data_IF_104230552779
#
_entry.id   IF_104230552779
#
_cell.length_a   1.000
_cell.length_b   1.000
_cell.length_c   1.000
_cell.angle_alpha   90.00
_cell.angle_beta   90.00
_cell.angle_gamma   90.00
#
_symmetry.space_group_name_H-M   'P 1'
#
loop_
_entity.id
_entity.type
_entity.pdbx_description
1 polymer ?
#
# COMPACT_ATOMS: atom_id res chain seq x y z
N UNK A 1 -15.26 -17.43 -0.14
CA UNK A 1 -14.94 -17.34 -1.60
C UNK A 1 -17.04 -17.27 -2.48
N UNK A 2 -17.05 -16.00 -2.68
CA UNK A 2 -18.19 -15.09 -3.30
C UNK A 2 -17.80 -14.29 -4.52
N UNK A 3 -18.63 -13.45 -4.84
CA UNK A 3 -18.19 -12.76 -6.17
C UNK A 3 -17.33 -11.35 -5.72
N UNK A 4 -16.75 -10.83 -4.29
CA UNK A 4 -16.46 -10.42 -3.75
C UNK A 4 -14.91 -10.95 -3.49
N UNK A 5 -14.79 -12.12 -3.44
CA UNK A 5 -13.27 -12.71 -3.17
C UNK A 5 -12.38 -12.53 -4.08
N UNK A 6 -12.40 -11.71 -5.18
CA UNK A 6 -11.48 -11.15 -5.95
C UNK A 6 -10.91 -9.56 -5.89
N UNK A 7 -11.62 -9.23 -4.64
CA UNK A 7 -11.57 -7.76 -4.27
C UNK A 7 -10.35 -7.55 -3.19
N UNK A 8 -10.32 -8.27 -2.50
CA UNK A 8 -9.15 -8.76 -1.16
C UNK A 8 -8.49 -9.52 -1.28
N UNK A 9 -6.88 -9.82 -0.95
CA UNK A 9 -5.94 -10.61 -1.57
C UNK A 9 -6.05 -11.88 -0.41
N UNK A 10 -7.04 -11.41 0.79
CA UNK A 10 -7.17 -12.11 1.83
C UNK A 10 -8.39 -13.24 1.79
N UNK A 11 -8.99 -14.17 0.39
CA UNK A 11 -9.99 -14.36 -0.13
C UNK A 11 -9.37 -15.66 -0.47
N UNK A 12 -7.91 -15.85 -0.45
CA UNK A 12 -7.34 -17.24 -0.63
C UNK A 12 -6.54 -17.60 0.23
N UNK A 13 -6.72 -17.01 1.56
CA UNK A 13 -6.21 -17.42 2.47
C UNK A 13 -6.83 -18.13 3.57
N UNK A 14 -6.41 -18.52 4.64
CA UNK A 14 -6.93 -19.41 5.99
C UNK A 14 -6.91 -18.01 6.75
N UNK A 15 -7.98 -17.13 7.14
CA UNK A 15 -7.80 -16.15 7.90
C UNK A 15 -8.33 -16.74 9.64
N UNK A 16 -7.34 -15.88 10.36
CA UNK A 16 -7.95 -15.49 11.65
C UNK A 16 -8.10 -14.89 11.96
N UNK A 17 -9.31 -14.40 11.96
CA UNK A 17 -10.05 -13.01 13.08
C UNK A 17 -10.24 -13.27 14.53
N UNK A 18 -9.47 -12.09 14.73
CA UNK A 18 -9.53 -11.61 16.79
C UNK A 18 -10.24 -10.72 16.60
N UNK A 19 -11.52 -10.91 17.80
CA UNK A 19 -12.03 -10.03 17.99
C UNK A 19 -11.52 -9.52 19.26
N UNK A 20 -11.55 -8.31 19.08
CA UNK A 20 -10.91 -7.59 21.26
C UNK A 20 -11.97 -7.29 21.59
N UNK A 21 -12.16 -7.24 22.99
CA UNK A 21 -13.37 -6.86 24.05
C UNK A 21 -12.36 -5.83 25.01
N UNK A 22 -12.15 -4.25 24.33
CA UNK A 22 -11.03 -3.62 24.90
C UNK A 22 -11.96 -3.03 26.29
N UNK A 23 -11.11 -2.74 27.16
CA UNK A 23 -11.24 -2.41 28.30
C UNK A 23 -11.59 -0.63 28.36
N UNK A 24 -12.46 -0.34 28.73
CA UNK A 24 -12.81 0.96 28.60
C UNK A 24 -11.85 2.38 29.36
N UNK A 25 -11.53 3.36 29.13
CA UNK A 25 -11.31 4.48 29.22
C UNK A 25 -9.77 4.76 28.36
N UNK A 26 -9.50 3.91 27.22
CA UNK A 26 -8.16 4.35 26.74
C UNK A 26 -8.85 5.25 25.22
N UNK A 27 -7.82 6.19 24.74
CA UNK A 27 -7.90 7.20 24.03
C UNK A 27 -7.77 5.78 22.51
N UNK A 28 -8.41 6.35 21.37
CA UNK A 28 -8.11 5.47 19.98
C UNK A 28 -7.32 5.10 19.77
N UNK A 29 -6.01 6.27 20.07
CA UNK A 29 -4.62 5.82 20.04
C UNK A 29 -3.47 4.47 20.57
N UNK A 30 -4.24 4.75 21.85
CA UNK A 30 -3.58 4.10 22.94
C UNK A 30 -4.34 2.58 22.66
N UNK A 31 -5.83 2.51 21.96
CA UNK A 31 -6.01 1.10 21.32
C UNK A 31 -5.70 0.02 21.04
N UNK A 32 -5.13 1.32 19.10
CA UNK A 32 -4.75 0.87 18.09
C UNK A 32 -3.33 0.48 18.37
N UNK A 33 -2.44 1.09 19.37
CA UNK A 33 -1.34 0.49 19.89
C UNK A 33 -1.29 -1.22 20.68
N UNK A 34 -2.29 -1.36 21.36
CA UNK A 34 -2.49 -2.58 22.02
C UNK A 34 -3.00 -3.68 21.10
N UNK A 35 -3.92 -3.11 20.06
CA UNK A 35 -4.27 -3.99 19.11
C UNK A 35 -3.06 -4.67 19.03
N UNK A 36 -2.08 -3.23 18.45
CA UNK A 36 -1.15 -4.29 17.27
C UNK A 36 0.29 -4.51 17.87
N UNK A 37 0.17 -4.41 19.29
CA UNK A 37 0.50 -5.74 20.33
C UNK A 37 0.70 -6.76 20.42
N UNK A 38 -0.60 -7.17 20.71
CA UNK A 38 -1.23 -8.03 20.55
C UNK A 38 -0.80 -8.92 19.32
N UNK A 39 -1.62 -8.15 18.12
CA UNK A 39 -1.15 -8.87 17.00
C UNK A 39 -0.16 -9.58 16.65
N UNK A 40 1.07 -8.43 17.28
CA UNK A 40 2.57 -9.12 16.69
C UNK A 40 3.01 -10.65 17.54
N UNK A 41 2.50 -10.15 18.84
CA UNK A 41 2.62 -11.60 20.10
C UNK A 41 1.98 -12.86 18.93
N UNK A 42 0.58 -12.60 18.84
CA UNK A 42 0.09 -13.74 18.34
C UNK A 42 0.34 -14.21 17.09
N UNK A 43 0.76 -13.22 16.19
CA UNK A 43 1.60 -13.74 14.78
C UNK A 43 2.68 -14.61 15.09
N UNK A 44 3.79 -14.05 16.10
CA UNK A 44 4.89 -14.61 16.88
C UNK A 44 4.86 -16.05 17.17
N UNK A 45 3.73 -15.79 18.39
CA UNK A 45 3.06 -17.14 18.89
C UNK A 45 2.98 -18.16 17.36
N UNK A 46 1.86 -17.95 16.66
CA UNK A 46 1.48 -18.84 15.43
C UNK A 46 2.64 -18.98 14.45
N UNK A 47 3.92 -18.05 14.34
CA UNK A 47 4.99 -18.48 13.60
C UNK A 47 5.79 -19.38 14.04
N UNK A 48 5.88 -19.52 16.01
CA UNK A 48 6.55 -20.90 16.19
C UNK A 48 6.58 -21.84 16.22
N UNK A 49 5.34 -21.77 16.00
CA UNK A 49 4.05 -23.64 16.23
C UNK A 49 4.00 -23.84 14.40
N UNK A 50 4.86 -22.61 13.34
CA UNK A 50 4.97 -23.34 12.27
C UNK A 50 6.04 -23.81 11.57
N UNK A 51 7.41 -22.93 12.80
CA UNK A 51 8.43 -23.08 12.12
C UNK A 51 9.17 -24.62 12.46
N UNK A 52 8.97 -25.43 13.04
CA UNK A 52 9.15 -27.36 12.39
C UNK A 52 8.23 -27.93 11.18
N UNK A 53 7.16 -27.27 10.53
CA UNK A 53 6.61 -27.79 9.73
C UNK A 53 7.50 -27.89 8.05
N UNK A 54 7.10 -28.41 7.23
CA UNK A 54 7.63 -28.33 6.14
C UNK A 54 6.39 -28.11 5.25
N UNK A 55 6.83 -26.38 4.45
CA UNK A 55 5.78 -26.08 3.55
C UNK A 55 5.37 -27.17 2.49
N UNK A 56 3.76 -26.68 1.68
CA UNK A 56 3.53 -27.65 0.92
C UNK A 56 4.20 -26.59 -0.84
N UNK A 57 4.76 -25.11 -0.46
CA UNK A 57 5.52 -24.52 -1.50
C UNK A 57 6.56 -23.82 -1.12
N UNK A 58 8.02 -23.27 -1.58
CA UNK A 58 8.47 -22.19 -1.47
C UNK A 58 8.59 -21.48 -2.80
N UNK A 59 8.77 -20.71 -2.45
CA UNK A 59 9.15 -19.41 -3.86
C UNK A 59 10.62 -18.99 -2.75
N UNK A 60 11.51 -18.91 -3.66
CA UNK A 60 13.10 -17.90 -3.59
C UNK A 60 12.62 -16.65 -4.29
N UNK A 61 13.07 -15.75 -3.62
CA UNK A 61 13.35 -14.48 -4.45
C UNK A 61 14.78 -13.65 -3.82
N UNK A 62 15.33 -13.65 -4.79
CA UNK A 62 16.99 -13.04 -4.63
C UNK A 62 17.05 -12.04 -6.04
N UNK A 63 18.16 -11.21 -5.21
CA UNK A 63 18.61 -10.09 -6.17
C UNK A 63 20.37 -10.86 -6.23
N UNK A 64 20.79 -11.42 -5.61
CA UNK A 64 22.23 -11.38 -6.09
C UNK A 64 22.75 -11.48 -6.61
N UNK A 65 22.68 -12.41 -8.19
CA UNK A 65 22.82 -12.02 -9.52
C UNK A 65 22.67 -10.75 -10.22
N UNK A 66 23.38 -10.07 -10.66
CA UNK A 66 24.06 -8.90 -11.30
C UNK A 66 23.93 -9.35 -12.83
N UNK A 67 22.98 -8.40 -13.34
CA UNK A 67 22.62 -8.67 -14.49
C UNK A 67 22.92 -7.31 -15.45
N UNK A 68 24.59 -6.66 -15.28
CA UNK A 68 24.40 -5.43 -16.15
C UNK A 68 24.26 -4.84 -17.47
N UNK A 69 23.66 -5.84 -18.10
CA UNK A 69 23.61 -5.97 -19.44
C UNK A 69 21.78 -5.38 -19.43
N UNK A 70 20.98 -5.49 -18.70
CA UNK A 70 20.10 -5.12 -18.49
C UNK A 70 19.67 -3.68 -18.00
N UNK A 71 18.51 -3.26 -17.85
CA UNK A 71 18.28 -2.07 -17.11
C UNK A 71 17.72 -1.87 -15.68
N UNK A 72 19.08 -1.15 -15.15
CA UNK A 72 19.22 -1.08 -13.63
C UNK A 72 17.38 0.03 -13.24
N UNK A 73 16.17 -1.18 -12.51
CA UNK A 73 15.26 -0.25 -12.17
C UNK A 73 15.30 -0.57 -10.94
N UNK A 74 14.71 0.48 -10.19
CA UNK A 74 14.29 0.29 -8.62
C UNK A 74 13.08 0.83 -8.40
N UNK A 75 12.46 0.14 -7.01
CA UNK A 75 10.71 0.67 -6.73
C UNK A 75 11.05 2.11 -5.54
N UNK A 76 10.65 2.56 -5.75
CA UNK A 76 10.12 3.66 -5.00
C UNK A 76 8.87 3.51 -4.09
N UNK A 77 9.04 3.13 -2.58
CA UNK A 77 7.54 2.69 -1.91
C UNK A 77 7.18 3.89 -0.82
N UNK A 78 6.36 5.18 -1.56
CA UNK A 78 6.31 6.16 -0.41
C UNK A 78 4.99 6.33 0.23
N UNK A 79 5.14 5.75 1.50
CA UNK A 79 4.57 5.74 2.31
C UNK A 79 3.70 6.72 3.14
N UNK A 80 2.56 7.23 3.71
CA UNK A 80 1.92 7.80 3.86
C UNK A 80 1.98 7.91 5.56
N UNK A 81 1.88 9.03 6.75
CA UNK A 81 2.54 9.07 7.76
C UNK A 81 0.99 10.30 7.76
N UNK A 82 -0.40 9.89 7.70
CA UNK A 82 -1.24 10.55 8.06
C UNK A 82 -2.37 9.52 8.38
N UNK A 83 -3.51 10.29 9.14
CA UNK A 83 -4.94 9.89 9.34
C UNK A 83 -4.73 10.13 10.77
N UNK A 84 -6.10 9.47 11.45
CA UNK A 84 -5.85 8.89 12.98
C UNK A 84 -4.68 8.62 13.83
N UNK A 85 -4.38 7.36 12.97
CA UNK A 85 -3.09 6.77 13.66
C UNK A 85 -2.06 7.02 12.39
N UNK A 86 -1.07 8.26 12.74
CA UNK A 86 0.06 8.36 11.83
C UNK A 86 0.80 7.31 11.96
N UNK A 87 0.89 5.81 12.37
CA UNK A 87 1.81 5.36 12.46
C UNK A 87 2.23 4.51 11.41
N UNK A 88 3.06 4.65 10.40
CA UNK A 88 3.79 3.42 9.29
C UNK A 88 5.16 3.81 10.50
N UNK A 89 5.81 2.59 10.27
CA UNK A 89 7.32 2.21 10.89
C UNK A 89 7.92 1.69 10.42
N UNK A 90 9.27 1.82 9.91
CA UNK A 90 10.96 1.23 9.47
C UNK A 90 11.80 0.93 10.59
N UNK A 91 12.00 -0.29 10.59
CA UNK A 91 12.03 -1.09 12.03
C UNK A 91 11.56 -0.84 13.02
N UNK A 92 10.52 -0.45 13.18
CA UNK A 92 9.93 0.35 14.22
C UNK A 92 10.39 1.43 15.07
N UNK A 93 10.65 2.15 14.24
CA UNK A 93 10.61 3.82 13.99
C UNK A 93 9.59 4.50 13.26
N UNK A 94 9.17 5.48 13.79
CA UNK A 94 7.95 6.23 12.71
C UNK A 94 8.58 6.97 11.74
N UNK A 95 8.04 6.77 10.64
CA UNK A 95 9.05 7.70 9.31
C UNK A 95 8.19 8.96 9.09
N UNK A 96 7.85 9.67 10.50
CA UNK A 96 7.54 11.09 10.21
C UNK A 96 8.59 12.54 9.66
N UNK A 97 10.02 11.87 10.69
CA UNK A 97 11.04 13.04 10.11
C UNK A 97 12.02 11.89 9.35
N UNK A 98 11.62 10.94 8.86
CA UNK A 98 12.97 10.18 7.52
C UNK A 98 13.05 11.04 6.35
N UNK A 99 14.46 10.42 5.92
CA UNK A 99 14.59 10.81 4.82
C UNK A 99 15.02 9.73 3.84
N UNK A 100 14.23 10.12 2.43
CA UNK A 100 14.54 8.72 1.80
C UNK A 100 15.71 7.76 1.83
N UNK A 101 15.54 6.44 2.12
CA UNK A 101 16.57 5.39 2.78
C UNK A 101 16.38 4.23 1.52
N UNK A 102 18.09 3.54 1.07
CA UNK A 102 17.38 2.63 0.18
C UNK A 102 17.81 1.08 1.23
N UNK A 103 16.56 0.30 0.83
CA UNK A 103 16.25 -0.93 1.07
C UNK A 103 16.40 -2.49 0.35
N UNK A 104 16.96 -3.47 0.86
CA UNK A 104 17.03 -4.70 0.21
C UNK A 104 16.03 -4.73 0.33
N UNK A 105 15.64 -5.76 -1.36
CA UNK A 105 13.75 -5.82 -1.27
C UNK A 105 13.45 -7.20 -0.65
N UNK A 106 14.62 -7.66 0.24
CA UNK A 106 14.14 -8.91 1.03
C UNK A 106 13.66 -8.19 2.11
N UNK A 107 14.45 -7.13 3.28
CA UNK A 107 13.90 -6.53 4.42
C UNK A 107 12.62 -5.89 4.07
N UNK A 108 11.78 -5.86 3.00
CA UNK A 108 10.34 -5.86 3.08
C UNK A 108 9.78 -6.75 3.02
N UNK A 109 10.54 -8.37 2.20
CA UNK A 109 9.34 -9.13 2.37
C UNK A 109 9.54 -9.95 4.21
N UNK A 110 10.92 -9.42 5.22
CA UNK A 110 10.47 -9.79 6.54
C UNK A 110 10.37 -8.99 7.25
N UNK A 111 9.47 -7.70 6.43
CA UNK A 111 8.58 -6.65 7.42
C UNK A 111 9.35 -5.98 8.25
N UNK A 112 10.70 -5.17 7.76
CA UNK A 112 10.72 -3.87 8.01
C UNK A 112 9.44 -2.90 8.40
N UNK A 113 8.93 -2.95 7.26
CA UNK A 113 8.16 -1.77 7.53
C UNK A 113 6.36 -2.09 7.80
N UNK A 114 6.07 -1.91 8.71
CA UNK A 114 5.14 -2.05 9.97
C UNK A 114 4.00 -0.89 9.69
N UNK A 115 3.02 -1.12 9.13
CA UNK A 115 1.57 -0.21 8.95
C UNK A 115 -0.03 -0.57 9.67
N UNK A 116 -0.22 -0.65 11.07
CA UNK A 116 -1.51 -1.20 11.65
C UNK A 116 -2.77 -0.54 11.13
N UNK A 117 -2.58 0.42 10.51
CA UNK A 117 -4.02 0.94 10.10
C UNK A 117 -4.34 1.26 8.75
N UNK A 118 -5.57 1.32 8.55
CA UNK A 118 -6.24 1.19 6.99
C UNK A 118 -7.48 2.19 7.77
N UNK A 119 -7.05 3.64 7.05
CA UNK A 119 -8.03 4.27 7.96
C UNK A 119 -8.63 5.49 6.52
N UNK A 120 -9.78 5.82 6.16
CA UNK A 120 -10.06 6.67 5.34
C UNK A 120 -9.67 8.23 5.99
N UNK A 121 -9.37 9.27 5.82
CA UNK A 121 -8.40 8.97 4.07
C UNK A 121 -7.39 9.01 4.10
N UNK A 122 -6.60 8.19 5.13
CA UNK A 122 -5.01 8.31 4.51
C UNK A 122 -5.14 7.16 3.79
N UNK A 123 -5.78 6.19 3.60
CA UNK A 123 -5.54 5.15 2.51
C UNK A 123 -4.28 4.23 2.25
N UNK A 124 -4.03 3.88 3.64
CA UNK A 124 -2.80 3.19 4.17
C UNK A 124 -2.67 1.96 4.00
N UNK A 125 -1.71 0.65 3.46
CA UNK A 125 -1.61 -0.16 3.58
C UNK A 125 -0.88 -1.00 4.64
N UNK A 126 -1.94 -2.15 4.66
CA UNK A 126 -1.72 -2.79 5.89
C UNK A 126 -0.17 -3.57 5.65
N UNK A 127 0.33 -3.97 6.91
CA UNK A 127 1.50 -4.68 7.05
C UNK A 127 1.81 -6.39 6.12
N UNK A 128 0.47 -6.70 5.83
CA UNK A 128 0.62 -8.06 5.04
C UNK A 128 0.68 -7.56 3.50
N UNK A 129 0.40 -6.18 3.04
CA UNK A 129 0.23 -5.71 1.58
C UNK A 129 2.01 -4.84 1.93
N UNK A 130 2.92 -4.93 2.77
CA UNK A 130 4.14 -4.32 2.55
C UNK A 130 5.05 -5.74 2.66
N UNK A 131 4.88 -6.81 3.09
CA UNK A 131 5.19 -8.28 3.46
C UNK A 131 5.25 -9.09 1.43
N UNK A 132 4.09 -8.51 1.25
CA UNK A 132 3.40 -9.32 0.03
C UNK A 132 3.39 -7.93 -1.00
N UNK A 133 4.34 -7.71 -0.92
CA UNK A 133 3.94 -6.45 -2.00
C UNK A 133 3.60 -6.79 -3.68
N UNK A 134 2.64 -6.82 -4.40
CA UNK A 134 2.68 -7.21 -5.72
C UNK A 134 3.50 -6.91 -6.12
N UNK A 135 3.57 -5.21 -6.54
CA UNK A 135 4.93 -4.64 -7.42
C UNK A 135 6.56 -5.42 -7.01
N UNK A 136 6.37 -5.58 -6.10
CA UNK A 136 7.87 -5.58 -5.12
C UNK A 136 8.21 -7.19 -6.24
N UNK A 137 7.08 -7.98 -5.75
CA UNK A 137 7.38 -9.82 -6.06
C UNK A 137 7.07 -9.73 -7.89
N UNK A 138 6.44 -8.78 -8.24
CA UNK A 138 6.92 -9.31 -9.96
C UNK A 138 8.07 -8.53 -10.40
N UNK A 139 8.63 -7.41 -9.55
CA UNK A 139 9.90 -6.91 -9.85
C UNK A 139 10.77 -7.71 -9.68
N UNK A 140 11.36 -9.06 -9.20
CA UNK A 140 11.73 -10.02 -8.45
C UNK A 140 11.34 -11.02 -9.62
N UNK A 141 10.56 -11.17 -9.81
CA UNK A 141 10.30 -12.40 -11.10
C UNK A 141 10.47 -11.87 -12.21
N UNK A 142 10.68 -10.89 -12.72
CA UNK A 142 11.31 -9.34 -13.86
C UNK A 142 13.06 -9.76 -13.99
N UNK A 143 13.58 -9.82 -12.55
CA UNK A 143 14.78 -10.07 -12.23
C UNK A 143 15.89 -10.69 -13.08
N UNK A 144 16.98 -10.46 -13.97
CA UNK A 144 16.97 -11.29 -14.85
C UNK A 144 16.49 -11.73 -16.20
N UNK A 145 15.50 -11.31 -16.39
CA UNK A 145 14.78 -11.54 -17.37
C UNK A 145 15.01 -10.06 -18.65
N UNK A 146 14.23 -9.14 -18.00
CA UNK A 146 14.35 -8.21 -18.80
C UNK A 146 14.47 -6.88 -17.92
N UNK A 147 15.00 -7.02 -16.88
CA UNK A 147 15.36 -5.79 -15.68
C UNK A 147 16.66 -6.63 -14.98
N UNK A 148 17.15 -5.47 -14.35
CA UNK A 148 18.25 -5.91 -13.10
C UNK A 148 17.64 -4.41 -12.10
N UNK A 149 17.33 -5.55 -11.28
CA UNK A 149 15.92 -4.91 -10.50
C UNK A 149 17.22 -4.95 -9.44
N UNK A 150 17.32 -3.29 -8.69
CA UNK A 150 18.38 -3.03 -8.24
C UNK A 150 18.01 -2.85 -6.21
N UNK A 151 16.90 -2.31 -6.16
CA UNK A 151 16.55 -2.53 -4.78
C UNK A 151 15.13 -1.54 -4.72
N UNK A 152 14.76 -1.29 -3.14
CA UNK A 152 13.66 -0.56 -2.56
C UNK A 152 14.27 1.02 -2.19
N UNK A 153 13.93 1.64 -2.50
CA UNK A 153 13.79 3.68 -2.18
C UNK A 153 12.54 3.94 -1.26
N UNK A 154 12.86 3.55 0.45
CA UNK A 154 11.50 3.78 0.73
C UNK A 154 11.48 5.73 1.25
N UNK A 155 10.17 6.46 1.34
CA UNK A 155 9.91 7.57 1.66
C UNK A 155 8.70 7.45 2.29
N UNK A 156 8.92 8.82 2.97
CA UNK A 156 7.66 9.08 3.38
C UNK A 156 7.29 10.05 2.37
N UNK A 157 5.43 9.84 2.27
CA UNK A 157 4.90 11.17 1.88
C UNK A 157 4.19 11.80 2.89
N UNK A 158 2.89 13.12 1.94
CA UNK A 158 2.60 13.74 2.93
C UNK A 158 3.22 14.91 3.37
N UNK A 159 4.09 15.12 2.83
CA UNK A 159 5.35 16.13 3.16
C UNK A 159 4.26 17.45 3.63
N UNK A 160 5.23 18.15 4.41
CA UNK A 160 4.30 19.27 5.19
C UNK A 160 4.91 20.74 4.10
N UNK A 161 5.59 20.71 3.16
CA UNK A 161 5.24 21.98 2.24
C UNK A 161 6.38 21.65 1.13
N UNK A 162 6.19 22.14 0.07
CA UNK A 162 6.50 22.52 -1.19
C UNK A 162 8.27 21.99 -1.36
N UNK A 163 9.08 22.67 -0.05
CA UNK A 163 10.39 22.30 0.00
C UNK A 163 10.71 20.69 0.59
N UNK A 164 9.72 20.84 1.49
CA UNK A 164 10.32 18.83 1.94
C UNK A 164 9.62 18.04 0.81
N UNK A 165 9.01 18.44 -0.05
CA UNK A 165 8.51 17.87 -1.05
C UNK A 165 9.28 17.47 -1.85
N UNK A 166 10.28 18.37 -2.49
CA UNK A 166 10.86 18.76 -3.59
C UNK A 166 12.02 18.24 -3.27
N UNK A 167 12.85 18.15 -1.50
CA UNK A 167 14.13 17.84 -0.98
C UNK A 167 14.02 16.24 -1.14
N UNK A 168 12.49 15.41 -0.90
CA UNK A 168 12.59 14.21 -0.33
C UNK A 168 12.46 13.67 -2.30
N UNK A 169 11.64 14.32 -3.51
CA UNK A 169 12.15 13.76 -4.56
C UNK A 169 13.90 13.80 -5.21
N UNK A 170 14.36 15.16 -4.85
CA UNK A 170 15.76 14.99 -4.86
C UNK A 170 16.67 13.69 -4.50
N UNK A 171 16.20 13.48 -3.05
CA UNK A 171 16.53 12.32 -2.30
C UNK A 171 16.17 10.91 -2.93
N UNK A 172 15.22 10.92 -3.56
CA UNK A 172 15.21 9.54 -4.38
C UNK A 172 15.91 9.71 -5.02
N UNK A 173 15.74 10.56 -6.65
CA UNK A 173 16.50 10.59 -7.20
C UNK A 173 18.09 10.27 -7.53
N UNK A 174 18.14 10.87 -6.04
CA UNK A 174 20.03 10.99 -5.88
C UNK A 174 20.20 8.63 -5.69
N UNK A 175 19.59 8.64 -4.99
CA UNK A 175 19.38 7.26 -4.33
C UNK A 175 19.11 6.75 -5.49
N UNK A 176 18.67 7.02 -6.31
CA UNK A 176 18.31 5.76 -7.90
C UNK A 176 19.46 6.09 -8.46
N UNK A 177 20.28 6.93 -8.64
CA UNK A 177 21.33 7.39 -9.54
C UNK A 177 22.63 6.64 -8.58
N UNK A 178 22.67 6.52 -7.23
CA UNK A 178 23.68 5.97 -6.98
C UNK A 178 23.41 4.54 -7.08
N UNK A 179 22.31 3.99 -7.33
CA UNK A 179 22.11 2.81 -7.60
C UNK A 179 21.73 2.00 -9.20
N UNK A 180 22.79 3.51 -9.92
CA UNK A 180 22.41 3.07 -11.58
C UNK A 180 21.31 2.89 -12.32
N UNK A 181 20.47 3.31 -11.41
CA UNK A 181 18.54 3.32 -12.47
C UNK A 181 18.58 3.95 -13.36
N UNK A 182 18.18 3.07 -14.39
CA UNK A 182 17.87 3.45 -15.83
C UNK A 182 15.62 3.65 -15.73
N UNK A 183 15.58 2.84 -14.72
CA UNK A 183 13.75 2.82 -14.83
C UNK A 183 13.36 2.78 -13.26
N UNK A 184 12.25 3.59 -12.62
CA UNK A 184 11.77 3.89 -11.38
C UNK A 184 10.67 3.31 -11.63
N UNK A 185 10.29 2.54 -10.29
CA UNK A 185 8.78 2.41 -10.47
C UNK A 185 8.47 2.87 -9.22
N UNK A 186 7.29 3.86 -9.37
CA UNK A 186 6.53 4.48 -8.22
C UNK A 186 5.42 4.21 -7.73
N UNK A 187 4.98 3.85 -6.61
CA UNK A 187 3.71 3.39 -5.56
C UNK A 187 4.31 3.89 -4.94
N UNK A 188 2.60 4.79 -4.23
CA UNK A 188 2.51 5.46 -3.19
C UNK A 188 1.16 5.60 -2.57
N UNK A 189 1.00 5.57 -1.46
CA UNK A 189 0.31 5.80 -0.48
C UNK A 189 -0.57 6.90 -0.60
N UNK A 190 -2.28 6.94 -0.38
CA UNK A 190 -2.79 8.21 -0.41
C UNK A 190 -3.00 9.23 -1.88
N UNK A 191 -4.00 9.87 -1.60
CA UNK A 191 -4.36 10.88 -2.81
C UNK A 191 -3.74 12.05 -2.46
N UNK A 192 -4.49 13.03 -2.89
CA UNK A 192 -4.08 14.61 -2.78
C UNK A 192 -2.83 15.02 -2.62
N UNK A 193 -2.37 15.41 -0.73
CA UNK A 193 -1.08 15.67 -0.63
C UNK A 193 0.26 14.94 -1.11
N UNK A 194 -0.66 13.61 -1.38
CA UNK A 194 0.67 12.38 -1.20
C UNK A 194 0.63 12.30 -2.81
N UNK A 195 -0.13 12.52 -3.48
CA UNK A 195 0.10 12.31 -4.83
C UNK A 195 1.00 13.81 -5.51
N UNK A 196 0.79 14.88 -4.88
CA UNK A 196 2.43 15.81 -5.47
C UNK A 196 3.77 15.28 -4.89
N UNK A 197 3.56 14.68 -4.14
CA UNK A 197 5.38 13.66 -3.77
C UNK A 197 4.91 13.34 -4.97
N UNK A 198 4.42 12.27 -5.11
CA UNK A 198 4.51 11.38 -6.27
C UNK A 198 5.01 11.91 -7.28
N UNK A 199 4.00 13.13 -7.63
CA UNK A 199 4.66 13.73 -9.16
C UNK A 199 5.51 13.81 -9.83
N UNK A 200 5.89 15.30 -8.29
CA UNK A 200 7.66 15.40 -8.08
C UNK A 200 8.29 14.72 -7.88
N UNK A 201 8.20 13.64 -7.50
CA UNK A 201 9.33 12.49 -7.76
C UNK A 201 9.41 12.03 -9.08
N UNK A 202 8.37 11.69 -10.12
CA UNK A 202 8.22 11.34 -11.17
C UNK A 202 8.97 12.33 -11.82
N UNK A 203 8.59 13.62 -11.77
CA UNK A 203 9.07 14.93 -12.41
C UNK A 203 10.68 14.73 -12.16
N UNK A 204 11.18 14.54 -11.22
CA UNK A 204 12.67 15.24 -10.78
C UNK A 204 13.10 13.93 -11.56
N UNK A 205 13.31 12.67 -11.30
CA UNK A 205 13.68 11.77 -11.95
C UNK A 205 13.54 11.48 -13.46
N UNK A 206 12.31 12.14 -14.50
CA UNK A 206 12.29 12.19 -15.76
C UNK A 206 13.30 13.29 -16.12
N UNK A 207 13.47 14.32 -15.37
CA UNK A 207 14.44 15.53 -15.74
C UNK A 207 15.90 15.21 -15.80
N UNK A 208 15.91 14.09 -14.66
CA UNK A 208 17.90 13.41 -14.89
C UNK A 208 17.65 11.74 -15.17
N UNK A 209 16.60 11.97 -16.64
CA UNK A 209 16.95 11.02 -17.45
C UNK A 209 16.90 9.39 -16.84
N UNK A 210 16.00 9.80 -15.91
CA UNK A 210 15.32 7.86 -15.50
C UNK A 210 14.01 7.62 -15.74
N UNK A 211 13.59 6.82 -16.37
CA UNK A 211 11.96 6.76 -16.89
C UNK A 211 11.52 5.77 -15.81
N UNK A 212 10.04 6.45 -15.94
CA UNK A 212 9.44 6.15 -14.75
C UNK A 212 8.12 5.35 -15.01
N UNK A 213 7.46 4.78 -14.38
CA UNK A 213 6.11 4.19 -13.90
C UNK A 213 5.65 4.37 -13.21
N UNK A 214 4.32 5.42 -12.37
CA UNK A 214 3.59 5.29 -11.70
C UNK A 214 2.71 4.33 -11.56
N UNK A 215 2.19 3.49 -10.07
CA UNK A 215 1.07 3.07 -9.92
C UNK A 215 0.33 4.02 -8.59
N UNK A 216 -1.04 3.95 -8.64
CA UNK A 216 -1.36 4.51 -7.64
C UNK A 216 -3.26 3.73 -8.01
N UNK A 217 -3.99 4.20 -6.91
CA UNK A 217 -5.78 4.77 -7.57
C UNK A 217 -5.98 5.95 -7.78
N UNK A 218 -7.45 6.11 -8.41
CA UNK A 218 -7.43 7.44 -8.96
C UNK A 218 -8.70 7.69 -8.53
N UNK A 219 -9.18 9.08 -8.41
CA UNK A 219 -10.75 9.51 -8.71
C UNK A 219 -11.30 9.58 -9.80
N UNK A 220 -12.23 9.07 -10.31
CA UNK A 220 -12.67 9.00 -11.82
C UNK A 220 -14.22 8.76 -11.37
N UNK A 221 -14.98 9.17 -10.55
CA UNK A 221 -16.34 8.52 -10.09
C UNK A 221 -16.66 7.53 -10.20
N UNK A 222 -18.03 7.16 -10.29
CA UNK A 222 -18.27 5.20 -10.01
C UNK A 222 -18.21 4.59 -11.60
N UNK A 223 -17.84 5.31 -12.52
CA UNK A 223 -17.50 4.83 -13.70
C UNK A 223 -16.13 4.72 -14.45
N UNK A 224 -15.04 5.46 -13.54
CA UNK A 224 -14.29 5.61 -13.38
C UNK A 224 -13.49 6.56 -14.67
N UNK A 225 -14.98 7.39 -14.96
CA UNK A 225 -14.44 8.42 -16.15
C UNK A 225 -14.74 9.93 -15.68
N UNK A 226 -15.49 10.10 -14.30
CA UNK A 226 -15.69 11.77 -13.98
C UNK A 226 -14.91 12.16 -13.20
N UNK A 227 -14.57 13.29 -13.12
CA UNK A 227 -13.95 14.24 -12.39
C UNK A 227 -12.52 14.21 -12.41
N UNK A 228 -11.55 14.20 -11.61
CA UNK A 228 -10.28 14.75 -11.91
C UNK A 228 -9.80 12.73 -11.47
N UNK A 229 -8.71 12.10 -12.26
CA UNK A 229 -7.83 11.51 -12.30
C UNK A 229 -7.49 10.98 -10.82
N UNK A 230 -6.33 11.79 -11.20
CA UNK A 230 -5.08 12.18 -10.53
C UNK A 230 -5.61 13.63 -9.66
N UNK A 231 -5.10 14.08 -8.07
CA UNK A 231 -5.33 15.14 -7.78
C UNK A 231 -4.39 15.63 -8.35
N UNK A 232 -3.16 15.66 -8.68
CA UNK A 232 -1.82 16.33 -8.98
C UNK A 232 -1.45 15.59 -10.21
N UNK A 233 -1.20 16.37 -11.57
CA UNK A 233 -0.50 15.96 -12.76
C UNK A 233 0.73 16.54 -12.76
N UNK A 234 1.82 15.81 -13.74
CA UNK A 234 2.99 16.72 -14.49
C UNK A 234 3.18 15.95 -15.52
N UNK A 235 3.33 17.09 -16.67
CA UNK A 235 3.87 16.57 -17.92
C UNK A 235 5.07 15.36 -18.17
N UNK A 236 5.74 15.28 -17.58
CA UNK A 236 7.16 14.43 -17.32
C UNK A 236 5.93 12.50 -17.21
N UNK A 237 4.79 12.75 -16.40
CA UNK A 237 4.16 11.47 -16.34
C UNK A 237 3.26 10.83 -17.23
N UNK A 238 4.24 10.06 -18.37
CA UNK A 238 4.05 9.61 -19.23
C UNK A 238 3.57 8.49 -19.66
N UNK A 239 3.69 7.31 -18.44
CA UNK A 239 3.38 6.39 -18.03
C UNK A 239 2.83 6.17 -16.29
N UNK A 240 1.23 6.00 -16.22
CA UNK A 240 0.50 5.22 -15.62
C UNK A 240 -0.26 4.29 -15.08
N UNK A 241 -0.11 3.75 -14.43
CA UNK A 241 -1.13 2.73 -13.83
C UNK A 241 -1.73 2.83 -13.13
N UNK A 242 -3.22 2.88 -13.46
CA UNK A 242 -4.19 3.00 -11.99
C UNK A 242 -4.98 1.73 -11.43
N UNK A 243 -4.90 1.90 -10.42
CA UNK A 243 -5.35 1.03 -9.87
C UNK A 243 -7.01 0.69 -9.38
N UNK A 244 -7.47 1.73 -10.08
CA UNK A 244 -9.24 2.12 -10.39
C UNK A 244 -9.15 3.16 -9.33
N UNK A 245 -10.94 3.67 -9.61
CA UNK A 245 -11.62 4.41 -9.05
C UNK A 245 -12.17 4.04 -7.23
N UNK A 246 -11.55 4.93 -6.38
CA UNK A 246 -12.11 5.01 -5.34
C UNK A 246 -13.39 5.10 -4.90
N UNK A 247 -14.06 5.89 -6.14
CA UNK A 247 -15.52 6.61 -5.70
C UNK A 247 -16.46 5.08 -6.36
N UNK A 248 -15.94 4.42 -6.66
CA UNK A 248 -16.72 3.33 -7.24
C UNK A 248 -17.67 2.81 -6.34
N UNK A 249 -18.74 2.86 -6.63
CA UNK A 249 -19.75 2.24 -5.76
C UNK A 249 -19.81 0.55 -5.84
N UNK A 250 -20.28 -0.41 -4.44
CA UNK A 250 -20.17 -1.47 -4.62
C UNK A 250 -21.27 -2.11 -3.89
N UNK A 251 -21.94 -2.50 -4.51
CA UNK A 251 -23.17 -4.02 -4.04
C UNK A 251 -22.37 -5.14 -3.67
N UNK A 252 -22.76 -5.34 -2.24
CA UNK A 252 -22.50 -6.42 -1.75
C UNK A 252 -24.08 -7.13 -1.03
N UNK A 253 -24.03 -8.51 -1.84
CA UNK A 253 -25.15 -9.43 -1.20
C UNK A 253 -25.13 -9.58 0.35
N UNK A 254 -26.53 -9.74 1.03
CA UNK A 254 -26.60 -10.70 2.20
C UNK A 254 -25.82 -11.84 2.37
N UNK A 255 -25.36 -11.81 3.59
CA UNK A 255 -24.13 -13.20 4.02
C UNK A 255 -25.64 -13.53 5.14
N UNK A 256 -24.56 -14.85 5.43
CA UNK A 256 -25.56 -15.81 6.27
C UNK A 256 -25.11 -15.41 7.75
N UNK A 257 -23.70 -14.98 8.15
CA UNK A 257 -22.91 -14.73 9.02
C UNK A 257 -22.36 -13.94 9.18
N UNK A 258 -22.23 -12.59 10.25
CA UNK A 258 -20.89 -11.62 10.33
C UNK A 258 -20.50 -11.83 11.68
N UNK A 259 -18.80 -11.47 11.59
CA UNK A 259 -18.38 -11.69 12.77
C UNK A 259 -17.75 -10.19 13.22
N UNK A 260 -18.20 -10.26 14.34
CA UNK A 260 -17.74 -8.84 15.02
C UNK A 260 -18.97 -8.02 15.95
N UNK A 261 -20.28 -7.95 15.30
CA UNK A 261 -20.98 -7.31 15.47
C UNK A 261 -22.51 -7.38 14.31
N UNK A 262 -23.60 -6.81 15.07
CA UNK A 262 -24.91 -6.87 14.32
C UNK A 262 -24.88 -5.49 13.13
N UNK A 263 -24.10 -4.69 13.31
CA UNK A 263 -23.55 -3.42 12.43
C UNK A 263 -22.44 -3.44 11.93
N UNK A 264 -22.30 -2.87 10.65
CA UNK A 264 -20.96 -2.23 10.38
C UNK A 264 -20.49 -0.86 11.14
N UNK A 265 -19.68 -0.62 11.76
CA UNK A 265 -19.07 0.81 11.93
C UNK A 265 -18.22 1.55 11.17
N UNK A 266 -18.84 2.28 10.03
CA UNK A 266 -17.67 3.20 9.10
C UNK A 266 -17.05 3.95 9.76
N UNK A 267 -16.12 4.76 9.28
CA UNK A 267 -15.41 6.23 9.96
C UNK A 267 -16.43 7.03 9.88
N UNK A 268 -16.41 7.81 10.63
CA UNK A 268 -17.21 9.17 10.77
C UNK A 268 -17.29 10.14 9.84
N UNK A 269 -15.52 10.27 9.21
CA UNK A 269 -15.03 10.71 8.63
C UNK A 269 -15.70 10.24 7.11
N UNK A 270 -16.20 9.39 6.56
CA UNK A 270 -16.62 8.59 5.61
C UNK A 270 -18.30 8.48 5.67
N UNK A 271 -19.12 9.79 6.76
CA UNK A 271 -20.15 9.41 6.53
C UNK A 271 -20.94 8.88 7.76
N UNK A 272 -20.22 8.46 8.48
CA UNK A 272 -21.02 7.76 9.75
C UNK A 272 -22.10 6.87 9.73
N UNK A 273 -21.59 5.75 8.82
CA UNK A 273 -22.89 4.61 8.01
C UNK A 273 -22.56 3.27 8.92
N UNK A 274 -23.81 3.21 9.57
CA UNK A 274 -24.10 1.85 10.15
C UNK A 274 -25.24 0.91 9.65
N UNK A 275 -24.70 0.64 8.60
CA UNK A 275 -25.27 -0.92 7.66
C UNK A 275 -25.39 -1.77 8.77
N UNK A 276 -26.92 -2.90 8.82
CA UNK A 276 -26.62 -3.98 8.87
C UNK A 276 -25.54 -5.23 8.85
N UNK A 277 -24.97 -5.94 9.52
CA UNK A 277 -23.66 -6.38 9.28
C UNK A 277 -23.74 -7.75 8.04
N UNK A 278 -25.74 -8.10 8.37
CA UNK A 278 -26.14 -9.42 7.41
C UNK A 278 -26.96 -8.83 6.32
N UNK A 279 -27.18 -7.58 5.95
CA UNK A 279 -28.21 -7.32 5.25
C UNK A 279 -27.61 -6.84 3.40
N UNK A 280 -28.37 -7.26 2.39
CA UNK A 280 -27.77 -6.11 1.25
C UNK A 280 -27.21 -5.03 1.63
N UNK A 281 -26.13 -4.52 1.23
CA UNK A 281 -25.35 -3.41 1.23
C UNK A 281 -24.76 -2.58 0.10
N UNK A 282 -25.37 -1.51 0.06
CA UNK A 282 -24.73 -0.77 -1.26
C UNK A 282 -23.44 0.50 -0.61
N UNK A 283 -22.51 -0.10 -0.54
CA UNK A 283 -21.38 0.82 -0.65
C UNK A 283 -20.96 1.99 -1.81
N UNK A 284 -20.80 3.49 -1.35
CA UNK A 284 -20.78 4.51 -2.37
C UNK A 284 -20.21 4.59 -3.26
N UNK A 285 -18.75 3.82 -2.12
CA UNK A 285 -16.98 3.91 -2.29
C UNK A 285 -16.70 2.60 -2.27
N UNK A 286 -15.31 2.11 -3.11
CA UNK A 286 -14.70 1.07 -2.57
C UNK A 286 -13.65 1.37 -1.10
N UNK A 287 -13.44 3.02 -1.03
CA UNK A 287 -13.14 3.42 0.64
C UNK A 287 -13.39 2.35 1.78
N UNK A 288 -14.90 2.21 1.55
CA UNK A 288 -15.78 1.30 2.69
C UNK A 288 -15.14 0.01 3.02
N UNK A 289 -14.53 -0.31 1.93
CA UNK A 289 -13.68 -1.57 1.85
C UNK A 289 -12.60 -1.58 2.48
N UNK A 290 -12.41 -2.71 3.05
CA UNK A 290 -10.54 -2.94 3.46
C UNK A 290 -10.19 -3.45 2.55
N UNK A 291 -8.87 -2.37 2.70
CA UNK A 291 -7.99 -2.21 1.00
C UNK A 291 -8.92 -1.68 -0.16
N UNK A 292 -9.87 -1.14 0.08
CA UNK A 292 -10.43 -0.48 -1.00
C UNK A 292 -9.91 0.59 -2.25
N UNK A 293 -8.82 1.03 -1.27
CA UNK A 293 -7.86 2.14 -2.46
C UNK A 293 -7.05 1.56 -3.84
N UNK A 294 -7.16 0.43 -3.29
CA UNK A 294 -6.09 -0.59 -4.34
C UNK A 294 -4.80 0.34 -5.15
N UNK A 295 -3.96 0.89 -4.44
CA UNK A 295 -2.75 1.74 -4.46
C UNK A 295 -1.86 0.51 -5.32
N UNK A 296 -1.43 -0.41 -4.75
CA UNK A 296 -0.92 -1.37 -5.61
C UNK A 296 -0.90 -2.37 -6.25
N UNK A 297 -2.15 -1.97 -6.73
CA UNK A 297 -2.61 -2.95 -7.64
C UNK A 297 -3.18 -4.24 -7.26
N UNK A 298 -3.25 -4.64 -6.25
CA UNK A 298 -3.33 -5.77 -5.50
C UNK A 298 -4.32 -6.74 -5.96
N UNK A 299 -6.15 -6.12 -5.99
CA UNK A 299 -7.10 -6.97 -6.27
C UNK A 299 -7.61 -6.59 -7.76
N UNK A 300 -8.43 -7.35 -8.37
CA UNK A 300 -9.24 -7.34 -9.54
C UNK A 300 -10.03 -6.28 -9.10
N UNK A 301 -10.44 -5.25 -8.26
CA UNK A 301 -11.40 -4.56 -8.77
C UNK A 301 -11.66 -3.58 -10.14
N UNK A 302 -10.45 -2.77 -10.25
CA UNK A 302 -9.84 -2.03 -11.61
C UNK A 302 -8.38 -2.09 -11.80
N UNK A 303 -8.25 -2.25 -13.18
CA UNK A 303 -6.83 -1.65 -13.51
C UNK A 303 -7.00 -1.14 -14.82
N UNK A 304 -6.27 0.51 -14.93
CA UNK A 304 -6.24 0.45 -16.18
C UNK A 304 -4.28 1.38 -16.58
N UNK A 305 -4.15 0.58 -17.53
CA UNK A 305 -2.71 1.26 -18.11
C UNK A 305 -3.04 2.51 -19.01
N UNK A 306 -2.38 3.68 -18.84
CA UNK A 306 -2.05 5.29 -19.89
C UNK A 306 -0.91 4.93 -20.29
#
# INVERSE_FOLDING_TARGET
SGFYAGYTPFSKTNNLVIIYDLNEGKSSIEYDNDIRLIAIRISNYLAELTRSMTPDRTEEFSTEEEHPELPGVVMVWQCQNQGPYADTMLYGMPIDDMVPTVLHPNEMLDGCVVSGNYVWPAFKVPTYLHVNHPVLLELYRRHGKDINFKGVIFCRSHNPSTWHKQRCASHVVKLAQMLDAKGLVMVWEGGGNACTDGMLTIQTAERHGIRTAGITFEFGGKDGTEGILLVDDVPEATAMCSGGSIEKTVHLSAVDRAVGGDTFRLNKESGGFFPPAKGELTLEQTTHLYLGGNQCAYSKIYGAAY
#
